data_IF_009070783209
#
_entry.id   IF_009070783209
#
_cell.length_a   1.000
_cell.length_b   1.000
_cell.length_c   1.000
_cell.angle_alpha   90.00
_cell.angle_beta   90.00
_cell.angle_gamma   90.00
#
_symmetry.space_group_name_H-M   'P 1'
#
loop_
_entity.id
_entity.type
_entity.pdbx_description
1 polymer ?
#
# COMPACT_ATOMS: atom_id res chain seq x y z
N UNK A 1 -4.56 -22.59 -27.38
CA UNK A 1 -5.35 -21.68 -26.64
C UNK A 1 -4.19 -20.74 -26.12
N UNK A 2 -4.10 -19.64 -26.63
CA UNK A 2 -3.41 -18.93 -26.11
C UNK A 2 -3.85 -17.84 -25.22
N UNK A 3 -3.30 -18.48 -23.63
CA UNK A 3 -3.86 -18.28 -22.71
C UNK A 3 -3.35 -16.35 -21.95
N UNK A 4 -3.87 -15.50 -22.83
CA UNK A 4 -3.79 -14.07 -22.59
C UNK A 4 -4.83 -13.57 -21.27
N UNK A 5 -4.34 -14.18 -20.10
CA UNK A 5 -5.01 -13.67 -18.79
C UNK A 5 -3.65 -13.34 -17.93
N UNK A 6 -2.78 -12.72 -18.33
CA UNK A 6 -1.58 -12.01 -17.40
C UNK A 6 -0.84 -10.94 -17.77
N UNK A 7 -0.63 -10.10 -17.29
CA UNK A 7 -0.05 -8.75 -17.09
C UNK A 7 1.08 -8.59 -18.43
N UNK A 8 0.72 -8.16 -19.81
CA UNK A 8 1.68 -7.92 -20.80
C UNK A 8 3.04 -7.08 -19.84
N UNK A 9 3.31 -6.57 -18.71
CA UNK A 9 4.06 -5.83 -18.03
C UNK A 9 3.79 -5.84 -16.41
N UNK A 10 4.55 -6.52 -15.94
CA UNK A 10 4.70 -6.33 -14.18
C UNK A 10 5.90 -4.98 -13.51
N UNK A 11 5.49 -4.64 -12.61
CA UNK A 11 6.84 -4.04 -12.21
C UNK A 11 7.70 -5.11 -11.15
N UNK A 12 8.96 -5.01 -11.38
CA UNK A 12 9.89 -6.18 -10.34
C UNK A 12 10.83 -5.61 -9.78
N UNK A 13 11.01 -5.46 -8.23
CA UNK A 13 12.12 -5.05 -7.69
C UNK A 13 12.61 -6.16 -6.85
N UNK A 14 14.06 -6.36 -6.64
CA UNK A 14 14.93 -7.35 -5.14
C UNK A 14 14.76 -5.54 -4.26
N UNK A 15 14.47 -5.76 -3.34
CA UNK A 15 14.85 -4.98 -2.15
C UNK A 15 15.34 -5.92 -0.65
N UNK A 16 16.58 -5.98 -0.01
CA UNK A 16 17.02 -6.39 0.94
C UNK A 16 16.97 -7.95 0.89
N UNK A 17 17.07 -8.53 -0.32
CA UNK A 17 17.09 -10.18 -1.02
C UNK A 17 15.85 -10.82 -1.29
N UNK A 18 14.82 -9.66 -0.90
CA UNK A 18 13.46 -10.28 -1.38
C UNK A 18 12.82 -9.47 -2.45
N UNK A 19 12.21 -10.31 -2.89
CA UNK A 19 11.69 -9.98 -4.26
C UNK A 19 10.01 -9.75 -4.77
N UNK A 20 9.59 -7.95 -5.63
CA UNK A 20 8.67 -7.74 -4.77
C UNK A 20 8.03 -7.46 -6.70
N UNK A 21 6.72 -8.41 -6.36
CA UNK A 21 6.04 -8.03 -7.99
C UNK A 21 4.83 -6.97 -7.65
N UNK A 22 4.92 -5.96 -8.80
CA UNK A 22 3.63 -4.76 -8.31
C UNK A 22 2.67 -4.94 -9.80
N UNK A 23 1.27 -5.76 -9.41
CA UNK A 23 0.55 -5.91 -10.61
C UNK A 23 0.10 -4.72 -10.76
N UNK A 24 0.83 -3.90 -11.83
CA UNK A 24 0.16 -2.31 -12.46
C UNK A 24 -1.28 -2.96 -13.08
N UNK A 25 -2.02 -2.37 -12.39
CA UNK A 25 -3.56 -1.84 -12.95
C UNK A 25 -3.70 -1.31 -14.40
N UNK A 26 -2.77 -0.20 -14.52
CA UNK A 26 -3.02 0.22 -15.82
C UNK A 26 -2.44 -0.36 -17.16
N UNK A 27 -1.69 -1.81 -16.74
CA UNK A 27 -0.71 -2.59 -17.85
C UNK A 27 -1.66 -3.66 -17.57
N UNK A 28 -2.56 -4.18 -16.68
CA UNK A 28 -3.18 -5.40 -16.60
C UNK A 28 -4.84 -5.32 -18.10
N UNK A 29 -4.63 -6.45 -18.33
CA UNK A 29 -5.98 -6.16 -19.44
C UNK A 29 -7.43 -5.59 -18.70
N UNK A 30 -7.88 -4.80 -19.70
CA UNK A 30 -9.24 -4.16 -19.48
C UNK A 30 -10.42 -5.35 -20.42
N UNK A 31 -11.84 -5.21 -19.93
CA UNK A 31 -12.79 -5.82 -20.92
C UNK A 31 -13.36 -4.61 -21.11
N UNK A 32 -13.93 -4.67 -22.36
CA UNK A 32 -14.52 -3.79 -22.44
C UNK A 32 -16.42 -4.50 -22.58
N UNK A 33 -17.47 -3.42 -21.85
CA UNK A 33 -18.36 -3.99 -21.07
C UNK A 33 -18.19 -4.24 -19.71
N UNK A 34 -17.34 -5.22 -19.52
CA UNK A 34 -17.05 -4.91 -17.83
C UNK A 34 -16.74 -3.89 -16.81
N UNK A 35 -17.95 -3.03 -16.21
CA UNK A 35 -17.87 -2.11 -15.55
C UNK A 35 -17.25 -2.01 -14.00
N UNK A 36 -16.70 -3.54 -13.39
CA UNK A 36 -16.20 -4.08 -12.55
C UNK A 36 -14.67 -4.28 -12.77
N UNK A 37 -14.51 -4.65 -14.18
CA UNK A 37 -12.75 -5.01 -14.06
C UNK A 37 -12.39 -6.32 -13.99
N UNK A 38 -13.22 -6.78 -13.38
CA UNK A 38 -13.30 -8.21 -13.04
C UNK A 38 -11.48 -8.93 -13.10
N UNK A 39 -10.98 -8.85 -14.15
CA UNK A 39 -9.98 -9.24 -14.33
C UNK A 39 -8.92 -8.63 -13.72
N UNK A 40 -8.61 -7.15 -13.76
CA UNK A 40 -7.87 -6.25 -12.51
C UNK A 40 -8.34 -6.99 -11.29
N UNK A 41 -9.59 -6.70 -11.11
CA UNK A 41 -9.52 -6.79 -9.80
C UNK A 41 -9.29 -7.97 -8.99
N UNK A 42 -9.23 -9.02 -9.58
CA UNK A 42 -8.77 -10.79 -9.35
C UNK A 42 -7.06 -10.69 -9.21
N UNK A 43 -6.31 -9.62 -9.85
CA UNK A 43 -5.07 -9.38 -9.67
C UNK A 43 -4.29 -8.42 -8.55
N UNK A 44 -5.47 -7.36 -8.40
CA UNK A 44 -5.15 -6.63 -7.63
C UNK A 44 -5.67 -6.42 -6.32
N UNK A 45 -6.66 -7.53 -6.00
CA UNK A 45 -7.76 -7.40 -5.14
C UNK A 45 -7.61 -8.67 -4.26
N UNK A 46 -6.64 -9.87 -4.96
CA UNK A 46 -6.33 -10.82 -4.01
C UNK A 46 -4.47 -10.30 -3.41
N UNK A 47 -4.03 -9.42 -3.44
CA UNK A 47 -3.26 -8.86 -2.72
C UNK A 47 -3.16 -8.34 -1.60
N UNK A 48 -2.57 -7.86 -0.49
CA UNK A 48 -2.71 -8.10 1.08
C UNK A 48 -2.48 -6.45 1.27
N UNK A 49 -1.69 -5.53 0.34
CA UNK A 49 -1.35 -4.56 0.13
C UNK A 49 -1.03 -4.05 -1.29
N UNK A 50 -1.87 -2.64 -1.66
CA UNK A 50 -2.09 -2.06 -2.66
C UNK A 50 -1.27 -0.64 -2.26
N UNK A 51 -0.48 0.01 -3.65
CA UNK A 51 0.19 1.53 -3.61
C UNK A 51 -1.18 2.22 -4.32
N UNK A 52 -1.29 3.42 -4.04
CA UNK A 52 -2.76 3.93 -4.80
C UNK A 52 -1.50 5.52 -5.37
N UNK A 53 -1.61 5.31 -6.61
CA UNK A 53 -1.37 6.80 -7.25
C UNK A 53 -2.09 7.85 -7.35
N UNK A 54 -2.41 8.92 -6.85
CA UNK A 54 -3.26 10.03 -7.47
C UNK A 54 -2.56 11.08 -7.71
N UNK A 55 -3.13 11.61 -8.63
CA UNK A 55 -2.68 12.95 -9.36
C UNK A 55 -3.26 13.88 -8.96
N UNK A 56 -4.63 14.27 -8.04
CA UNK A 56 -4.91 15.30 -7.30
C UNK A 56 -5.59 14.43 -6.08
N UNK A 57 -5.65 15.14 -4.77
CA UNK A 57 -6.08 15.29 -3.80
C UNK A 57 -7.70 14.40 -3.33
N UNK A 58 -7.82 12.90 -4.09
CA UNK A 58 -8.87 12.59 -3.68
C UNK A 58 -8.84 12.07 -2.65
N UNK A 59 -9.88 12.26 -1.37
CA UNK A 59 -9.80 11.16 -0.43
C UNK A 59 -10.29 9.98 -0.68
N UNK A 60 -9.36 8.56 0.13
CA UNK A 60 -9.43 7.68 0.16
C UNK A 60 -9.40 6.88 1.35
N UNK A 61 -10.62 5.85 0.98
CA UNK A 61 -10.88 4.87 2.48
C UNK A 61 -10.92 3.42 1.72
N UNK A 62 -10.18 3.09 3.09
CA UNK A 62 -10.38 1.00 2.23
C UNK A 62 -11.64 0.89 1.65
N UNK A 63 -12.74 0.94 2.53
CA UNK A 63 -14.28 0.99 2.05
C UNK A 63 -14.49 1.19 0.81
N UNK A 64 -14.05 1.61 -0.08
CA UNK A 64 -13.90 2.02 -1.69
C UNK A 64 -13.75 1.13 -2.17
N UNK A 65 -12.46 -0.12 -1.91
CA UNK A 65 -12.29 -0.99 -2.48
C UNK A 65 -12.77 -2.27 -2.04
N UNK A 66 -14.11 -2.80 -2.93
CA UNK A 66 -14.52 -4.17 -1.86
C UNK A 66 -13.79 -5.37 -2.29
N UNK A 67 -12.36 -5.84 -1.02
CA UNK A 67 -11.66 -6.86 -1.19
C UNK A 67 -11.67 -7.80 -0.16
N UNK A 68 -11.42 -8.96 0.17
CA UNK A 68 -11.37 -9.66 1.59
C UNK A 68 -9.50 -9.66 1.93
N UNK A 69 -9.24 -9.23 0.64
CA UNK A 69 -7.29 -9.54 1.12
C UNK A 69 -6.48 -8.47 1.24
N UNK A 70 -7.05 -7.06 0.50
CA UNK A 70 -6.63 -6.04 0.89
C UNK A 70 -7.03 -5.29 2.19
N UNK A 71 -5.59 -4.96 2.97
CA UNK A 71 -5.96 -4.64 4.53
C UNK A 71 -5.22 -3.38 4.46
N UNK A 72 -4.17 -2.82 3.83
CA UNK A 72 -3.48 -2.23 4.18
C UNK A 72 -3.23 -1.27 2.42
N UNK A 73 -3.09 0.27 2.67
CA UNK A 73 -2.72 0.97 1.22
C UNK A 73 -1.66 2.12 1.98
N UNK A 74 -1.09 2.48 0.78
CA UNK A 74 0.11 3.39 1.05
C UNK A 74 -0.62 4.61 -0.80
N UNK A 75 -1.18 5.81 -0.09
CA UNK A 75 -1.41 6.60 -0.96
C UNK A 75 -0.47 7.42 -0.97
N UNK A 76 0.13 7.18 -2.46
CA UNK A 76 1.50 8.36 -3.27
C UNK A 76 0.49 9.23 -4.23
N UNK A 77 0.73 10.43 -3.50
CA UNK A 77 -0.08 11.64 -4.34
C UNK A 77 1.02 12.66 -4.94
N UNK A 78 1.13 12.82 -6.27
CA UNK A 78 1.65 13.41 -6.81
C UNK A 78 1.75 15.18 -6.87
N UNK A 79 2.72 15.87 -6.17
CA UNK A 79 2.71 17.53 -6.51
C UNK A 79 3.49 17.59 -6.85
N UNK A 80 3.48 18.79 -7.40
CA UNK A 80 4.16 19.79 -8.41
C UNK A 80 5.11 19.29 -9.12
N UNK A 81 4.29 18.21 -10.39
CA UNK A 81 4.31 17.96 -11.37
C UNK A 81 4.56 18.70 -12.64
N UNK A 82 5.87 18.88 -13.00
CA UNK A 82 6.56 19.29 -14.47
C UNK A 82 6.64 20.95 -13.59
N UNK A 83 6.93 21.29 -12.02
CA UNK A 83 7.78 22.41 -11.74
C UNK A 83 9.13 21.59 -11.73
N UNK A 84 10.47 22.48 -11.08
CA UNK A 84 11.48 22.23 -10.95
C UNK A 84 11.74 21.25 -10.21
N UNK A 85 10.95 21.51 -8.92
CA UNK A 85 11.01 19.98 -7.91
C UNK A 85 9.75 19.15 -7.78
N UNK A 86 9.43 18.17 -9.09
CA UNK A 86 8.57 17.17 -8.36
C UNK A 86 8.54 16.75 -6.81
N UNK A 87 7.60 16.41 -6.53
CA UNK A 87 7.24 15.82 -4.75
C UNK A 87 6.15 14.69 -4.81
N UNK A 88 6.29 14.40 -3.77
CA UNK A 88 5.28 13.04 -3.59
C UNK A 88 4.66 13.05 -2.10
N UNK A 89 3.60 13.10 -1.96
CA UNK A 89 2.48 12.96 -0.74
C UNK A 89 2.70 12.14 -0.58
N UNK A 90 3.21 11.12 0.70
CA UNK A 90 2.79 9.69 1.15
C UNK A 90 2.04 9.38 2.37
N UNK A 91 0.91 9.23 2.30
CA UNK A 91 0.41 8.73 3.25
C UNK A 91 -0.39 6.85 3.78
N UNK A 92 -0.27 6.81 4.68
CA UNK A 92 -0.81 4.87 4.35
C UNK A 92 -1.99 4.86 5.56
N UNK A 93 -2.95 4.00 4.67
CA UNK A 93 -4.44 3.78 5.60
C UNK A 93 -4.58 2.64 5.43
N UNK A 94 -5.67 1.99 6.86
CA UNK A 94 -5.65 0.77 6.36
C UNK A 94 -7.40 0.38 7.18
N UNK A 95 -7.76 -0.80 7.27
CA UNK A 95 -8.92 -1.60 7.54
C UNK A 95 -9.28 -1.38 9.33
N UNK A 96 -10.15 -0.94 9.80
CA UNK A 96 -9.75 -0.64 11.31
C UNK A 96 -9.10 -1.70 12.24
N UNK A 97 -9.70 -2.75 11.83
CA UNK A 97 -8.98 -4.23 12.23
C UNK A 97 -7.51 -3.97 12.41
N UNK A 98 -7.13 -3.64 11.34
CA UNK A 98 -5.39 -3.59 11.22
C UNK A 98 -4.39 -2.61 12.07
N UNK A 99 -3.90 -3.03 13.19
CA UNK A 99 -2.79 -2.52 14.02
C UNK A 99 -2.16 -1.38 13.22
N UNK A 100 -1.61 -0.48 14.52
CA UNK A 100 -0.96 0.93 13.32
C UNK A 100 0.36 -0.26 13.02
N UNK A 101 0.85 0.44 11.99
CA UNK A 101 2.12 -0.15 11.45
C UNK A 101 2.75 0.90 10.32
N UNK A 102 3.69 0.58 10.24
CA UNK A 102 4.73 1.53 9.63
C UNK A 102 5.59 2.28 10.93
N UNK A 103 6.79 2.49 10.59
CA UNK A 103 7.46 4.04 11.25
C UNK A 103 7.26 5.03 11.30
N UNK A 104 7.27 6.33 11.65
CA UNK A 104 6.59 7.64 11.55
C UNK A 104 7.06 7.90 10.28
N UNK A 105 6.72 8.36 8.93
CA UNK A 105 7.02 8.75 8.30
C UNK A 105 7.28 9.93 8.44
N UNK A 106 8.95 10.31 7.94
CA UNK A 106 9.68 11.40 8.64
C UNK A 106 9.49 12.27 7.84
N UNK A 107 8.67 12.56 6.77
CA UNK A 107 8.11 13.63 6.77
C UNK A 107 6.68 13.34 5.57
N UNK A 108 5.86 13.96 5.33
CA UNK A 108 4.51 13.52 4.58
C UNK A 108 4.99 13.65 2.84
N UNK A 109 6.34 14.94 2.70
CA UNK A 109 6.27 15.21 1.39
C UNK A 109 8.08 14.56 1.03
N UNK A 110 7.79 13.92 -0.31
CA UNK A 110 9.36 13.30 -0.28
C UNK A 110 9.61 13.63 -1.88
N UNK A 111 11.04 14.03 -1.85
CA UNK A 111 11.64 14.46 -3.33
C UNK A 111 11.43 13.37 -3.72
N UNK A 112 11.23 13.55 -5.77
CA UNK A 112 10.91 12.34 -6.32
C UNK A 112 12.06 11.14 -6.32
N UNK A 113 13.37 12.04 -6.51
CA UNK A 113 14.65 11.24 -6.52
C UNK A 113 14.44 10.22 -4.86
N UNK A 114 13.83 10.57 -4.20
CA UNK A 114 14.18 10.06 -2.58
C UNK A 114 12.58 8.92 -2.11
N UNK A 115 11.84 9.23 -2.74
CA UNK A 115 10.57 8.89 -2.27
C UNK A 115 10.40 7.13 -2.73
N UNK A 116 11.16 6.92 -3.42
CA UNK A 116 11.16 5.46 -4.07
C UNK A 116 12.14 4.40 -2.63
N UNK A 117 13.02 5.21 -2.38
CA UNK A 117 14.07 4.92 -1.51
C UNK A 117 13.49 4.98 0.62
N UNK A 118 12.52 6.02 0.43
CA UNK A 118 11.66 6.24 1.59
C UNK A 118 11.15 5.18 1.64
N UNK A 119 10.11 4.73 0.39
CA UNK A 119 9.19 3.93 0.63
C UNK A 119 9.73 2.10 0.59
N UNK A 120 10.50 1.92 0.37
CA UNK A 120 11.37 0.73 0.73
C UNK A 120 12.08 0.63 1.82
N UNK A 121 12.65 1.68 2.10
CA UNK A 121 13.33 1.64 3.52
C UNK A 121 12.42 1.66 4.73
N UNK A 122 11.54 2.44 4.78
CA UNK A 122 10.73 2.69 5.55
C UNK A 122 9.51 1.78 5.79
N UNK A 123 9.13 1.00 5.17
CA UNK A 123 7.54 0.60 4.92
C UNK A 123 7.72 -0.91 4.62
N UNK A 124 8.71 -1.00 4.02
CA UNK A 124 9.02 -2.84 3.46
C UNK A 124 8.82 -3.97 4.86
N UNK A 125 9.66 -3.39 5.35
CA UNK A 125 9.94 -4.37 6.72
C UNK A 125 8.57 -4.66 7.64
N UNK A 126 8.22 -3.52 8.36
CA UNK A 126 6.90 -3.50 8.73
C UNK A 126 5.67 -3.84 8.15
N UNK A 127 5.55 -3.66 6.65
CA UNK A 127 4.50 -4.40 5.91
C UNK A 127 4.66 -5.66 6.00
N UNK A 128 6.21 -6.26 5.72
CA UNK A 128 6.45 -7.47 5.69
C UNK A 128 6.05 -8.54 6.74
N UNK A 129 6.19 -7.75 8.41
CA UNK A 129 6.13 -8.35 9.19
C UNK A 129 4.41 -8.56 9.52
N UNK A 130 3.75 -7.45 9.29
CA UNK A 130 2.40 -7.20 9.35
C UNK A 130 1.61 -8.08 8.41
N UNK A 131 2.37 -8.18 7.00
CA UNK A 131 1.71 -9.46 6.36
C UNK A 131 1.81 -10.99 6.75
N UNK A 132 3.60 -11.11 7.25
CA UNK A 132 3.32 -12.84 7.67
C UNK A 132 2.40 -12.51 9.18
N UNK A 133 2.07 -11.28 9.98
CA UNK A 133 0.95 -11.74 11.29
C UNK A 133 -0.29 -12.02 10.56
N UNK A 134 -0.43 -11.40 9.39
CA UNK A 134 -1.98 -11.84 8.62
C UNK A 134 -2.41 -12.79 8.06
N UNK A 135 -1.02 -13.34 7.52
CA UNK A 135 -0.95 -14.81 7.39
C UNK A 135 -1.17 -15.62 7.86
N UNK A 136 -1.14 -15.43 9.16
CA UNK A 136 -0.59 -16.94 11.04
C UNK A 136 0.88 -16.75 10.33
N UNK A 137 2.16 -16.74 10.00
CA UNK A 137 2.93 -16.61 9.55
C UNK A 137 4.39 -16.02 10.59
N UNK A 138 3.66 -15.23 11.65
CA UNK A 138 4.26 -14.81 12.72
C UNK A 138 5.39 -15.69 13.10
N UNK A 139 6.63 -15.28 13.76
CA UNK A 139 7.33 -16.10 14.93
C UNK A 139 6.40 -16.66 16.04
N UNK A 140 6.26 -18.02 16.15
CA UNK A 140 6.18 -18.67 17.07
C UNK A 140 6.57 -18.52 18.18
N UNK A 141 6.55 -17.22 19.07
CA UNK A 141 6.72 -16.82 20.15
C UNK A 141 5.50 -16.46 21.24
N UNK A 142 5.18 -17.93 22.04
CA UNK A 142 4.50 -17.40 23.41
C UNK A 142 3.46 -16.55 23.29
N UNK A 143 1.87 -17.13 23.32
CA UNK A 143 0.84 -16.94 23.74
C UNK A 143 0.97 -17.02 25.76
N UNK A 144 1.29 -15.72 25.97
CA UNK A 144 1.44 -15.75 27.52
C UNK A 144 0.99 -13.83 27.74
N UNK A 145 -0.26 -13.74 28.48
CA UNK A 145 -0.18 -12.41 29.29
C UNK A 145 -0.76 -11.36 28.88
N UNK A 146 -2.05 -11.01 29.46
CA UNK A 146 -2.44 -9.58 29.17
C UNK A 146 -1.74 -8.54 30.15
N UNK A 147 -1.56 -7.14 29.77
CA UNK A 147 -2.01 -5.99 30.81
C UNK A 147 -1.24 -4.51 30.07
N UNK A 148 -1.94 -3.84 30.21
CA UNK A 148 -1.89 -2.25 30.49
C UNK A 148 -0.13 -1.21 29.45
N UNK A 149 -1.19 0.01 29.48
CA UNK A 149 -0.31 0.97 29.38
C UNK A 149 0.32 1.10 27.80
N UNK A 150 0.03 2.01 27.05
CA UNK A 150 0.01 3.47 27.23
C UNK A 150 0.78 4.45 26.57
N UNK A 151 0.78 5.07 25.29
CA UNK A 151 1.52 5.82 24.85
C UNK A 151 0.70 6.45 23.44
N UNK A 152 -0.18 7.63 23.55
CA UNK A 152 0.62 8.70 23.27
C UNK A 152 0.39 9.07 21.87
N UNK A 153 0.06 8.98 20.98
CA UNK A 153 -0.41 10.54 20.04
C UNK A 153 -1.63 10.96 19.78
N UNK A 154 -2.26 11.51 20.18
CA UNK A 154 -3.77 11.90 19.31
C UNK A 154 -3.01 13.45 18.78
N UNK A 155 -3.53 13.32 17.35
CA UNK A 155 -3.54 14.39 16.40
C UNK A 155 -3.52 14.27 15.29
N UNK A 156 -4.05 14.71 14.27
CA UNK A 156 -4.89 15.88 14.16
C UNK A 156 -6.45 15.73 13.80
N UNK A 157 -7.22 15.84 14.55
CA UNK A 157 -8.39 16.83 13.79
C UNK A 157 -8.53 17.69 12.78
N UNK A 158 -8.06 17.93 12.00
CA UNK A 158 -8.48 19.12 10.87
C UNK A 158 -9.76 19.46 11.02
N UNK A 159 -10.75 20.61 12.02
CA UNK A 159 -11.33 21.80 11.82
C UNK A 159 -11.54 22.60 11.10
N UNK A 160 -12.76 22.52 10.33
CA UNK A 160 -13.14 24.07 9.56
C UNK A 160 -13.57 25.58 10.74
#
# INVERSE_FOLDING_TARGET
>A
MTHGQTAVESLYTVFRDRETVFPVSTKLPSTEGDTQQLQRKRHIGNDIVAIIFQEENTPFVPDMIASNFLHAYIVVQAENLGMETPSYKVAVTAREYVPAFGPPLPSPRFPEDRTRAALLDNLHDELHAHTQAMLGLGPEEDKFESGGHGGFLESFKEVD
#
